data_IF_680222228849
#
_entry.id   IF_680222228849
#
_cell.length_a   1.000
_cell.length_b   1.000
_cell.length_c   1.000
_cell.angle_alpha   90.00
_cell.angle_beta   90.00
_cell.angle_gamma   90.00
#
_symmetry.space_group_name_H-M   'P 1'
#
loop_
_entity.id
_entity.type
_entity.pdbx_description
1 polymer ?
#
# COMPACT_ATOMS: atom_id res chain seq x y z
N UNK A 1 10.37 -14.98 31.84
CA UNK A 1 11.21 -14.98 30.67
C UNK A 1 12.50 -15.70 30.93
N UNK A 2 12.59 -16.78 29.84
CA UNK A 2 13.84 -17.83 30.72
C UNK A 2 15.40 -17.01 29.33
N UNK A 3 15.13 -16.88 28.27
CA UNK A 3 16.40 -15.61 27.82
C UNK A 3 15.79 -14.72 26.93
N UNK A 4 16.39 -13.69 26.55
CA UNK A 4 16.60 -12.35 25.70
C UNK A 4 17.68 -12.32 25.03
N UNK A 5 17.67 -11.68 23.97
CA UNK A 5 19.16 -11.28 23.14
C UNK A 5 19.63 -9.93 23.42
N UNK A 6 20.59 -9.53 23.25
CA UNK A 6 21.74 -8.82 23.68
C UNK A 6 20.61 -7.50 22.96
N UNK A 7 19.74 -7.48 21.65
CA UNK A 7 19.38 -6.23 21.24
C UNK A 7 18.07 -5.92 21.50
N UNK A 8 17.82 -7.04 22.27
CA UNK A 8 16.00 -6.83 23.00
C UNK A 8 16.30 -6.25 24.48
N UNK A 9 17.94 -6.58 25.28
CA UNK A 9 18.27 -6.11 25.94
C UNK A 9 18.45 -4.51 26.64
N UNK A 10 19.07 -4.26 25.09
CA UNK A 10 19.46 -2.46 24.94
C UNK A 10 17.94 -1.72 24.60
N UNK A 11 17.03 -1.97 24.03
CA UNK A 11 15.80 -1.76 24.05
C UNK A 11 15.01 -1.42 25.17
N UNK A 12 15.12 -2.35 25.90
CA UNK A 12 14.55 -2.39 27.00
C UNK A 12 14.81 -1.38 28.27
N UNK A 13 16.04 -1.12 28.24
CA UNK A 13 17.36 -0.03 29.14
C UNK A 13 16.71 1.28 28.41
N UNK A 14 16.89 1.38 27.18
CA UNK A 14 16.38 2.53 26.48
C UNK A 14 14.72 3.39 26.70
N UNK A 15 14.16 1.97 26.91
CA UNK A 15 12.55 2.44 27.45
C UNK A 15 12.31 2.55 29.13
N UNK A 16 13.46 2.73 29.91
CA UNK A 16 13.30 2.49 31.15
C UNK A 16 12.39 1.40 31.88
N UNK A 17 13.19 0.03 30.76
CA UNK A 17 12.32 -1.27 30.81
C UNK A 17 12.81 -2.12 31.90
N UNK A 18 12.58 -2.19 33.38
CA UNK A 18 13.50 -3.08 34.16
C UNK A 18 13.12 -4.36 33.99
N UNK A 19 13.41 -5.35 33.12
CA UNK A 19 13.07 -6.62 32.81
C UNK A 19 14.25 -7.50 33.50
N UNK A 20 13.60 -8.37 34.62
CA UNK A 20 14.51 -9.63 34.79
C UNK A 20 14.07 -11.11 34.39
N UNK A 21 14.93 -11.85 33.81
CA UNK A 21 14.85 -13.31 33.77
C UNK A 21 13.68 -13.26 34.65
N UNK A 22 12.90 -14.57 34.43
CA UNK A 22 12.00 -15.34 35.75
C UNK A 22 10.82 -14.46 35.78
N UNK A 23 10.97 -13.13 34.97
CA UNK A 23 9.21 -12.25 35.06
C UNK A 23 8.31 -12.97 34.08
N UNK A 24 7.06 -12.95 34.57
CA UNK A 24 6.02 -13.77 33.68
C UNK A 24 5.75 -12.43 32.22
N UNK A 25 4.74 -12.79 31.63
CA UNK A 25 3.84 -11.73 30.30
C UNK A 25 3.74 -10.92 31.19
N UNK A 26 2.37 -11.14 32.26
CA UNK A 26 1.66 -10.20 32.20
C UNK A 26 2.10 -9.44 33.34
N UNK A 27 3.16 -9.53 34.06
CA UNK A 27 3.83 -8.60 34.68
C UNK A 27 4.41 -7.72 34.24
N UNK A 28 5.25 -7.94 32.60
CA UNK A 28 5.73 -7.06 31.63
C UNK A 28 4.38 -6.04 30.95
N UNK A 29 3.47 -6.76 30.70
CA UNK A 29 2.52 -5.84 30.11
C UNK A 29 2.20 -4.88 31.40
N UNK A 30 2.29 -5.34 32.70
CA UNK A 30 1.61 -4.29 33.27
C UNK A 30 2.75 -2.87 33.22
N UNK A 31 3.85 -3.73 33.77
CA UNK A 31 4.86 -2.25 33.95
C UNK A 31 4.88 -1.23 32.73
N UNK A 32 4.66 -1.83 31.32
CA UNK A 32 4.61 -1.13 29.77
C UNK A 32 3.19 -0.20 30.25
N UNK A 33 2.41 -0.48 30.80
CA UNK A 33 0.89 0.37 30.98
C UNK A 33 1.42 1.11 32.09
N UNK A 34 1.95 0.81 33.15
CA UNK A 34 2.07 2.07 34.02
C UNK A 34 3.27 3.11 33.14
N UNK A 35 3.84 2.45 32.43
CA UNK A 35 5.03 3.73 31.96
C UNK A 35 4.33 4.72 30.86
N UNK A 36 2.78 4.50 30.52
CA UNK A 36 2.18 4.86 29.17
C UNK A 36 2.80 5.07 27.91
N UNK A 37 3.60 3.56 27.73
CA UNK A 37 3.84 2.92 26.65
C UNK A 37 3.33 2.27 25.70
N UNK A 38 2.07 2.00 25.95
CA UNK A 38 1.26 1.18 25.11
C UNK A 38 -0.24 1.86 25.28
N UNK A 39 -1.40 2.35 24.31
CA UNK A 39 -2.10 2.50 24.26
C UNK A 39 -2.78 0.94 24.63
N UNK A 40 -4.36 1.55 25.47
CA UNK A 40 -5.10 -0.01 25.55
C UNK A 40 -5.69 -0.68 24.58
N UNK A 41 -5.94 -0.16 23.72
CA UNK A 41 -6.10 -0.99 22.18
C UNK A 41 -5.02 -2.10 22.47
N UNK A 42 -3.69 -1.86 22.05
CA UNK A 42 -2.74 -2.24 21.63
C UNK A 42 -2.29 -3.56 23.05
N UNK A 43 -2.70 -3.04 24.17
CA UNK A 43 -2.11 -3.75 25.25
C UNK A 43 -3.66 -4.72 24.83
N UNK A 44 -4.52 -4.87 24.69
CA UNK A 44 -5.71 -6.03 24.58
C UNK A 44 -5.59 -6.60 22.78
N UNK A 45 -4.65 -5.98 22.23
CA UNK A 45 -4.25 -7.12 21.18
C UNK A 45 -2.96 -7.63 21.48
N UNK A 46 -2.22 -7.06 22.33
CA UNK A 46 -1.24 -7.88 22.53
C UNK A 46 -1.28 -9.40 23.22
N UNK A 47 -2.08 -8.65 24.31
CA UNK A 47 -2.74 -10.27 25.00
C UNK A 47 -3.77 -11.04 24.49
N UNK A 48 -4.33 -10.42 23.45
CA UNK A 48 -5.64 -11.49 22.91
C UNK A 48 -4.29 -12.66 22.00
N UNK A 49 -3.26 -12.37 21.42
CA UNK A 49 -2.58 -12.82 20.84
C UNK A 49 -2.13 -13.81 21.28
N UNK A 50 -1.18 -13.30 22.47
CA UNK A 50 -0.30 -14.10 22.71
C UNK A 50 -1.36 -15.31 23.71
N UNK A 51 -2.64 -15.22 24.20
CA UNK A 51 -3.43 -16.26 24.84
C UNK A 51 -4.11 -17.16 23.67
N UNK A 52 -4.63 -16.64 22.48
CA UNK A 52 -4.55 -17.21 21.36
C UNK A 52 -3.73 -18.25 21.04
N UNK A 53 -1.99 -17.94 20.69
CA UNK A 53 -0.87 -18.29 20.57
C UNK A 53 -0.83 -19.51 21.76
N UNK A 54 -0.99 -19.56 23.25
CA UNK A 54 -0.53 -20.17 24.12
C UNK A 54 -1.88 -21.27 24.25
N UNK A 55 -3.19 -20.97 23.72
CA UNK A 55 -4.41 -22.09 24.02
C UNK A 55 -4.14 -22.92 22.98
N UNK A 56 -3.69 -22.42 21.46
CA UNK A 56 -4.71 -23.18 20.46
C UNK A 56 -2.87 -24.05 19.94
N UNK A 57 -2.06 -23.62 20.38
CA UNK A 57 -0.35 -24.18 20.13
C UNK A 57 -0.42 -23.66 18.68
N UNK A 58 -1.31 -22.78 17.99
CA UNK A 58 -0.43 -22.12 16.51
C UNK A 58 0.17 -21.01 17.15
N UNK A 59 1.32 -20.30 15.92
CA UNK A 59 2.37 -19.28 15.72
C UNK A 59 0.97 -17.94 15.67
N UNK A 60 0.93 -16.94 16.42
CA UNK A 60 0.16 -15.32 15.92
C UNK A 60 1.11 -14.31 15.83
N UNK A 61 0.68 -13.89 14.48
CA UNK A 61 1.14 -12.78 14.54
C UNK A 61 0.59 -11.50 14.25
N UNK A 62 1.28 -9.93 14.44
CA UNK A 62 0.63 -8.94 14.25
C UNK A 62 1.47 -7.85 14.30
N UNK A 63 1.00 -6.58 13.31
CA UNK A 63 1.72 -5.65 13.83
C UNK A 63 1.38 -4.46 14.44
N UNK A 64 2.03 -3.78 15.78
CA UNK A 64 1.39 -2.81 16.15
C UNK A 64 2.81 -1.70 16.22
N UNK A 65 2.31 -0.31 16.56
CA UNK A 65 2.86 0.64 16.60
C UNK A 65 3.45 0.60 18.05
N UNK A 66 4.91 0.69 18.44
CA UNK A 66 5.57 0.79 19.36
C UNK A 66 5.88 2.20 20.16
N UNK A 67 6.52 2.32 21.27
CA UNK A 67 6.13 3.44 21.90
C UNK A 67 7.72 4.76 21.38
N UNK A 68 7.96 4.55 20.63
CA UNK A 68 9.30 5.09 19.62
C UNK A 68 8.37 5.15 18.17
N UNK A 69 7.59 4.85 18.12
CA UNK A 69 6.25 5.77 16.86
C UNK A 69 6.56 4.71 15.86
N UNK A 70 7.81 3.53 16.08
CA UNK A 70 8.33 2.42 14.94
C UNK A 70 6.94 0.92 15.10
N UNK A 71 7.11 0.69 13.94
CA UNK A 71 6.25 -0.79 13.82
C UNK A 71 6.79 -1.81 13.90
N UNK A 72 5.91 -2.56 14.09
CA UNK A 72 7.10 -3.48 15.44
C UNK A 72 6.19 -4.78 14.91
N UNK A 73 6.46 -5.91 14.15
CA UNK A 73 5.95 -7.11 13.81
C UNK A 73 6.34 -8.27 15.03
N UNK A 74 5.44 -8.53 16.08
CA UNK A 74 5.39 -9.42 17.22
C UNK A 74 4.72 -10.72 16.79
N UNK A 75 6.01 -11.82 16.64
CA UNK A 75 5.09 -12.97 16.46
C UNK A 75 5.28 -13.63 17.38
N UNK A 76 4.44 -14.35 18.28
CA UNK A 76 4.05 -15.36 19.32
C UNK A 76 4.16 -17.21 18.91
N UNK A 77 5.37 -17.45 19.08
CA UNK A 77 5.31 -18.85 19.05
C UNK A 77 5.41 -19.72 20.24
N UNK A 78 4.67 -20.94 20.04
CA UNK A 78 4.27 -21.80 21.60
C UNK A 78 5.60 -22.79 21.14
N UNK A 79 6.35 -23.44 21.84
CA UNK A 79 7.56 -24.02 21.95
C UNK A 79 6.48 -25.96 22.34
N UNK A 80 7.10 -26.68 22.39
CA UNK A 80 6.65 -28.04 22.31
C UNK A 80 6.89 -28.49 24.19
N UNK A 81 7.81 -27.72 24.64
CA UNK A 81 8.15 -27.59 26.03
C UNK A 81 6.91 -26.53 26.64
N UNK A 82 5.74 -26.03 26.10
CA UNK A 82 5.08 -25.29 26.95
C UNK A 82 5.61 -24.06 27.43
N UNK A 83 6.49 -23.41 26.17
CA UNK A 83 7.28 -22.35 26.56
C UNK A 83 6.28 -21.23 25.41
N UNK A 84 6.93 -19.97 25.14
CA UNK A 84 6.60 -19.29 24.38
C UNK A 84 8.08 -18.24 23.98
N UNK A 85 8.13 -18.36 22.45
CA UNK A 85 9.06 -17.56 21.82
C UNK A 85 8.02 -16.26 21.25
N UNK A 86 8.91 -15.39 21.63
CA UNK A 86 8.47 -14.02 20.88
C UNK A 86 9.50 -13.06 20.28
N UNK A 87 9.10 -13.40 18.59
CA UNK A 87 9.97 -12.27 18.02
C UNK A 87 9.28 -11.24 17.77
N UNK A 88 10.57 -10.31 17.48
CA UNK A 88 9.84 -8.64 17.21
C UNK A 88 10.86 -7.97 16.38
N UNK A 89 9.71 -7.71 15.26
CA UNK A 89 10.85 -7.05 13.77
C UNK A 89 10.31 -5.72 13.82
N UNK A 90 11.44 -4.73 13.45
CA UNK A 90 10.90 -4.15 12.93
C UNK A 90 10.35 -3.74 11.41
N UNK A 91 9.26 -3.48 11.18
CA UNK A 91 8.76 -3.11 10.09
C UNK A 91 8.39 -2.04 9.70
N UNK A 92 8.84 -1.00 10.13
CA UNK A 92 8.81 0.59 9.95
C UNK A 92 8.48 0.74 8.14
N UNK A 93 9.57 0.62 7.80
CA UNK A 93 10.40 0.90 6.81
C UNK A 93 9.08 0.15 5.37
N UNK A 94 8.70 -0.96 6.06
CA UNK A 94 7.55 -1.32 5.18
C UNK A 94 6.33 -0.81 5.17
N UNK A 95 5.96 -0.88 6.79
CA UNK A 95 4.60 -0.02 6.88
C UNK A 95 4.03 1.12 6.03
N UNK A 96 5.31 2.07 6.11
CA UNK A 96 5.47 3.50 5.87
C UNK A 96 5.48 3.59 4.24
N UNK A 97 6.13 2.50 3.33
CA UNK A 97 5.85 2.80 1.90
C UNK A 97 4.50 2.17 1.63
N UNK A 98 4.57 0.92 2.24
CA UNK A 98 3.09 0.57 1.86
C UNK A 98 1.59 1.53 2.26
N UNK A 99 1.57 2.68 3.56
CA UNK A 99 1.05 3.52 3.12
C UNK A 99 1.36 4.68 2.29
N UNK A 100 2.35 5.30 1.88
CA UNK A 100 2.89 6.04 0.96
C UNK A 100 2.21 5.85 -0.34
N UNK A 101 2.61 4.40 -0.90
CA UNK A 101 1.47 3.81 -1.73
C UNK A 101 0.00 4.17 -2.27
N UNK A 102 -0.36 3.70 -0.97
CA UNK A 102 -2.03 3.45 -0.47
C UNK A 102 -2.53 5.05 -0.82
N UNK A 103 -2.16 6.08 -0.01
CA UNK A 103 -1.92 7.74 -0.01
C UNK A 103 -2.06 8.32 -1.39
N UNK A 104 -0.95 7.71 -2.16
CA UNK A 104 -0.86 8.17 -3.82
C UNK A 104 -1.58 7.23 -4.36
N UNK A 105 -2.46 6.73 -4.32
CA UNK A 105 -3.18 5.74 -5.36
C UNK A 105 -4.55 6.08 -4.82
N UNK A 106 -4.66 6.40 -3.66
CA UNK A 106 -6.14 7.46 -3.30
C UNK A 106 -6.20 8.94 -3.66
N UNK A 107 -4.57 9.39 -4.09
CA UNK A 107 -4.29 10.80 -4.61
C UNK A 107 -5.27 10.56 -6.26
N UNK A 108 -4.66 9.75 -6.61
CA UNK A 108 -4.94 9.14 -8.34
C UNK A 108 -6.11 8.78 -8.40
N UNK A 109 -6.53 8.49 -7.66
CA UNK A 109 -8.39 7.99 -7.97
C UNK A 109 -9.47 9.20 -7.76
N UNK A 110 -8.85 9.77 -6.48
CA UNK A 110 -9.91 11.14 -6.28
C UNK A 110 -9.75 12.67 -7.37
N UNK A 111 -8.33 12.72 -7.98
CA UNK A 111 -7.99 13.77 -8.57
C UNK A 111 -8.89 13.71 -9.97
N UNK A 112 -9.50 15.22 -9.46
CA UNK A 112 -11.22 15.30 -10.83
C UNK A 112 -10.65 15.54 -12.21
N UNK A 113 -9.32 14.89 -12.56
CA UNK A 113 -8.90 14.97 -13.79
C UNK A 113 -9.27 13.62 -14.14
N UNK A 114 -8.72 12.90 -15.83
CA UNK A 114 -8.33 11.79 -16.11
C UNK A 114 -7.16 11.64 -16.04
N UNK A 115 -6.48 10.97 -15.27
CA UNK A 115 -5.00 10.25 -14.67
C UNK A 115 -4.91 8.99 -15.80
N UNK A 116 -3.42 8.63 -16.23
CA UNK A 116 -3.26 7.63 -16.58
C UNK A 116 -1.75 7.51 -16.87
N UNK A 117 -1.00 6.43 -16.44
CA UNK A 117 0.38 6.39 -16.47
C UNK A 117 0.53 5.17 -17.11
N UNK A 118 1.96 5.55 -18.01
CA UNK A 118 2.20 4.42 -19.03
C UNK A 118 3.79 4.16 -18.76
N UNK A 119 3.79 2.76 -18.76
CA UNK A 119 5.29 2.60 -19.11
C UNK A 119 6.55 2.41 -19.93
N UNK A 120 7.97 2.52 -19.99
CA UNK A 120 8.75 2.68 -21.06
C UNK A 120 7.98 2.06 -22.12
N UNK A 121 7.57 0.67 -22.56
CA UNK A 121 6.76 0.06 -23.22
C UNK A 121 5.14 0.52 -23.66
N UNK A 122 4.86 1.91 -23.37
CA UNK A 122 3.86 1.83 -23.75
C UNK A 122 2.68 1.26 -23.39
N UNK A 123 2.61 0.50 -21.99
CA UNK A 123 1.85 -0.35 -21.38
C UNK A 123 1.03 1.01 -20.57
N UNK A 124 0.12 0.14 -20.19
CA UNK A 124 -1.37 1.36 -19.16
C UNK A 124 -0.63 0.48 -17.67
N UNK A 125 -0.26 1.29 -17.00
CA UNK A 125 0.24 1.25 -15.24
C UNK A 125 -0.97 1.32 -14.78
N UNK A 126 -1.97 2.74 -14.23
CA UNK A 126 -2.79 3.06 -13.78
C UNK A 126 -3.48 3.65 -15.07
N UNK A 127 -4.65 3.96 -14.65
CA UNK A 127 -5.71 4.51 -14.77
C UNK A 127 -6.78 5.03 -13.63
N UNK A 128 -6.98 6.11 -13.75
CA UNK A 128 -8.19 6.89 -12.83
C UNK A 128 -9.68 6.08 -12.90
N UNK A 129 -10.86 6.14 -12.02
CA UNK A 129 -11.83 6.32 -12.08
C UNK A 129 -12.35 7.48 -13.40
N UNK A 130 -12.06 8.38 -12.89
CA UNK A 130 -12.41 9.31 -13.56
C UNK A 130 -12.13 9.42 -15.05
N UNK A 131 -11.30 8.69 -15.93
CA UNK A 131 -11.05 8.11 -17.15
C UNK A 131 -11.89 7.38 -17.60
N UNK A 132 -12.30 6.62 -16.75
CA UNK A 132 -13.70 5.39 -16.91
C UNK A 132 -14.76 6.07 -16.95
N UNK A 133 -15.40 7.20 -16.45
CA UNK A 133 -16.30 7.71 -16.09
C UNK A 133 -16.57 8.91 -17.56
N UNK A 134 -15.52 9.97 -18.05
CA UNK A 134 -15.20 10.15 -18.87
C UNK A 134 -15.69 9.91 -20.22
N UNK A 135 -14.37 8.57 -20.79
CA UNK A 135 -15.68 7.52 -21.62
C UNK A 135 -16.61 7.53 -21.64
N UNK A 136 -17.26 6.54 -20.47
CA UNK A 136 -18.85 6.66 -20.52
C UNK A 136 -19.75 7.49 -20.97
N UNK A 137 -19.10 8.59 -20.29
CA UNK A 137 -19.90 10.01 -20.61
C UNK A 137 -20.16 10.47 -22.36
N UNK A 138 -19.17 10.05 -22.71
CA UNK A 138 -18.86 10.30 -24.17
C UNK A 138 -19.27 8.97 -25.30
N UNK A 139 -20.00 8.01 -24.64
CA UNK A 139 -20.96 6.90 -24.86
C UNK A 139 -19.76 5.81 -25.74
N UNK A 140 -18.86 6.11 -24.70
CA UNK A 140 -17.54 4.85 -25.52
C UNK A 140 -17.55 3.85 -23.88
N UNK A 141 -17.94 2.22 -24.80
CA UNK A 141 -17.75 1.38 -23.61
C UNK A 141 -16.84 0.21 -23.44
N UNK A 142 -15.54 0.62 -23.59
CA UNK A 142 -14.64 -0.34 -23.19
C UNK A 142 -13.82 0.18 -21.83
N UNK A 143 -13.35 -1.20 -21.41
CA UNK A 143 -12.68 -0.90 -19.66
C UNK A 143 -11.28 -0.65 -20.32
N UNK A 144 -10.72 0.33 -19.03
CA UNK A 144 -9.16 0.72 -19.54
C UNK A 144 -8.63 -0.56 -18.74
N UNK A 145 -8.11 -1.35 -19.33
CA UNK A 145 -7.96 -2.84 -18.88
C UNK A 145 -5.89 -2.05 -18.61
N UNK A 146 -5.55 -2.62 -17.20
CA UNK A 146 -4.14 -2.36 -17.42
C UNK A 146 -3.08 -3.70 -18.34
N UNK A 147 -1.99 -2.84 -19.05
CA UNK A 147 -0.92 -3.66 -19.68
C UNK A 147 -1.82 -3.25 -21.03
N UNK A 148 -2.87 -2.65 -21.22
CA UNK A 148 -3.32 -2.54 -22.50
C UNK A 148 -1.98 -1.22 -23.19
N UNK A 149 -1.78 -1.20 -24.60
CA UNK A 149 -0.43 -1.00 -25.38
C UNK A 149 -1.71 0.87 -25.86
N UNK A 150 -0.87 1.85 -25.26
CA UNK A 150 -1.56 3.10 -26.03
C UNK A 150 -1.85 3.15 -27.46
N UNK A 151 -1.39 2.47 -28.24
CA UNK A 151 -2.09 2.53 -29.55
C UNK A 151 -3.23 1.73 -29.55
N UNK A 152 -3.22 0.67 -28.96
CA UNK A 152 -4.77 0.04 -28.95
C UNK A 152 -5.88 0.71 -28.36
N UNK A 153 -5.24 1.83 -27.68
CA UNK A 153 -6.47 2.31 -26.51
C UNK A 153 -6.51 3.59 -27.38
N UNK A 154 -5.84 3.89 -28.04
CA UNK A 154 -6.00 5.23 -28.59
C UNK A 154 -6.77 4.98 -30.36
N UNK A 155 -6.42 3.85 -31.15
CA UNK A 155 -7.49 3.75 -31.80
C UNK A 155 -8.52 2.83 -31.49
N UNK A 156 -9.08 2.31 -30.59
CA UNK A 156 -10.52 2.34 -29.87
C UNK A 156 -11.34 3.23 -29.85
N UNK A 157 -10.34 4.38 -29.26
CA UNK A 157 -11.04 5.74 -28.91
C UNK A 157 -11.45 6.29 -29.96
N UNK A 158 -10.42 6.63 -31.26
CA UNK A 158 -10.61 7.20 -32.24
C UNK A 158 -12.01 6.28 -32.68
N UNK A 159 -12.37 5.46 -33.30
CA UNK A 159 -12.98 4.22 -33.88
C UNK A 159 -14.25 4.53 -33.00
N UNK A 160 -14.58 4.68 -32.11
CA UNK A 160 -15.77 5.21 -31.11
C UNK A 160 -16.27 6.46 -31.01
N UNK A 161 -16.03 6.99 -32.21
CA UNK A 161 -16.19 8.54 -32.43
C UNK A 161 -15.72 9.51 -30.74
N UNK A 162 -15.02 9.07 -29.82
CA UNK A 162 -14.89 10.06 -28.73
C UNK A 162 -14.27 11.02 -29.54
N UNK A 163 -13.45 11.77 -30.16
CA UNK A 163 -13.05 12.54 -30.35
C UNK A 163 -13.81 13.23 -31.79
N UNK A 164 -13.55 15.09 -31.23
CA UNK A 164 -14.19 15.48 -32.01
C UNK A 164 -12.96 15.88 -33.33
N UNK A 165 -12.83 15.08 -34.38
CA UNK A 165 -11.65 15.14 -35.49
C UNK A 165 -11.44 16.82 -36.22
N UNK A 166 -10.71 17.66 -36.27
CA UNK A 166 -10.65 18.42 -37.25
C UNK A 166 -11.20 18.49 -38.17
N UNK A 167 -11.48 19.54 -39.37
CA UNK A 167 -12.61 19.28 -40.29
C UNK A 167 -10.50 18.98 -41.53
N UNK A 168 -11.91 17.69 -42.41
CA UNK A 168 -10.19 17.47 -43.07
C UNK A 168 -9.06 16.49 -42.51
N UNK A 169 -8.90 15.92 -41.41
CA UNK A 169 -8.41 15.05 -41.04
C UNK A 169 -9.32 13.64 -40.63
N UNK A 170 -8.71 12.33 -41.37
CA UNK A 170 -9.46 11.28 -41.50
C UNK A 170 -8.60 10.32 -40.17
N UNK A 171 -9.30 9.58 -39.54
CA UNK A 171 -9.30 8.83 -38.52
C UNK A 171 -7.91 8.04 -38.33
N UNK A 172 -7.30 7.96 -39.38
CA UNK A 172 -5.95 6.92 -39.71
C UNK A 172 -4.96 8.05 -39.44
N UNK A 173 -4.81 9.26 -40.41
CA UNK A 173 -4.09 10.10 -40.11
C UNK A 173 -3.97 11.01 -38.95
N UNK A 174 -5.24 11.46 -37.84
CA UNK A 174 -5.43 11.63 -36.51
C UNK A 174 -4.30 10.63 -35.80
N UNK A 175 -4.63 9.15 -35.86
CA UNK A 175 -3.74 8.36 -34.78
C UNK A 175 -2.40 8.23 -35.31
N UNK A 176 -1.75 8.28 -36.67
CA UNK A 176 -0.56 7.88 -36.98
C UNK A 176 0.16 9.19 -36.23
N UNK A 177 -0.73 11.25 -36.34
CA UNK A 177 0.22 12.07 -35.90
C UNK A 177 0.46 11.75 -34.24
N UNK A 178 -1.00 11.65 -34.00
CA UNK A 178 -0.78 11.17 -31.68
C UNK A 178 0.72 10.39 -31.59
N UNK A 179 0.49 9.14 -32.28
CA UNK A 179 1.59 8.17 -32.24
C UNK A 179 3.02 8.98 -32.57
N UNK A 180 3.03 9.51 -33.85
CA UNK A 180 4.34 10.23 -33.73
C UNK A 180 4.74 11.21 -32.77
N UNK A 181 3.74 12.31 -31.96
CA UNK A 181 3.80 13.23 -30.99
C UNK A 181 4.43 12.28 -30.07
N UNK A 182 3.88 11.58 -29.36
CA UNK A 182 4.18 10.25 -28.99
C UNK A 182 5.63 10.07 -28.27
N UNK A 183 5.68 9.67 -29.74
CA UNK A 183 7.21 9.12 -29.58
C UNK A 183 8.21 10.15 -29.38
N UNK A 184 8.00 11.24 -29.70
CA UNK A 184 8.93 11.99 -29.74
C UNK A 184 9.19 12.74 -28.03
N UNK A 185 8.67 12.00 -27.28
CA UNK A 185 8.79 11.74 -25.81
C UNK A 185 8.65 13.68 -25.28
N UNK A 186 8.08 14.64 -25.85
CA UNK A 186 8.00 15.87 -25.67
C UNK A 186 6.76 16.19 -24.80
N UNK A 187 6.94 16.57 -23.33
CA UNK A 187 5.96 17.27 -22.46
C UNK A 187 4.96 18.25 -23.94
N UNK A 188 3.55 18.02 -23.56
CA UNK A 188 2.64 18.75 -24.81
C UNK A 188 0.96 18.52 -24.28
N UNK A 189 0.74 19.73 -23.80
CA UNK A 189 -0.18 20.42 -23.47
C UNK A 189 -1.94 20.84 -24.98
N UNK A 190 -2.52 20.52 -24.93
CA UNK A 190 -3.59 20.18 -26.02
C UNK A 190 -5.02 20.27 -25.47
N UNK A 191 -6.14 21.00 -26.09
CA UNK A 191 -7.08 21.25 -25.55
C UNK A 191 -7.89 20.10 -26.52
N UNK A 192 -8.57 19.12 -26.32
CA UNK A 192 -9.47 17.88 -27.14
C UNK A 192 -10.79 18.05 -26.86
N UNK A 193 -11.64 18.21 -27.91
CA UNK A 193 -13.14 17.98 -27.96
C UNK A 193 -13.75 16.83 -28.12
N UNK A 194 -14.21 16.46 -26.98
CA UNK A 194 -15.20 15.06 -26.73
C UNK A 194 -16.68 15.27 -26.73
N UNK A 195 -17.11 14.37 -27.68
CA UNK A 195 -18.70 14.47 -27.94
C UNK A 195 -19.62 14.27 -26.86
#
# INVERSE_FOLDING_TARGET
VIYRNKKTSERWIKLKLDFEIGQNFYYRIKKVVDLGLMTDEEIKLRRKNYELAKSSGVSKEFVLKGPTGRWVQVKDTPTSEGNMLTLMTNVTHIVEKDLERKRLSEAIENFPGGVMFWDKDDQLIVSNKRNQEIMKQAGVNFKLEKGIKYEQMLRKQVNSNLYILPKGITKAKYINQRLKERAELKSKTREINLH
#
